data_IF_532790145446
#
_entry.id   IF_532790145446
#
_cell.length_a   1.000
_cell.length_b   1.000
_cell.length_c   1.000
_cell.angle_alpha   90.00
_cell.angle_beta   90.00
_cell.angle_gamma   90.00
#
_symmetry.space_group_name_H-M   'P 1'
#
loop_
_entity.id
_entity.type
_entity.pdbx_description
1 polymer ?
#
# COMPACT_ATOMS: atom_id res chain seq x y z
N UNK A 1 7.24 8.94 15.11
CA UNK A 1 6.22 8.54 14.33
C UNK A 1 5.32 7.28 13.91
N UNK A 2 5.48 6.31 14.79
CA UNK A 2 4.30 5.41 14.76
C UNK A 2 3.17 5.68 15.40
N UNK A 3 3.58 5.95 16.68
CA UNK A 3 2.65 7.36 17.73
C UNK A 3 1.72 7.95 17.27
N UNK A 4 2.39 8.77 16.34
CA UNK A 4 1.23 10.45 15.46
C UNK A 4 0.81 9.79 14.67
N UNK A 5 0.66 8.70 13.96
CA UNK A 5 0.50 8.24 12.71
C UNK A 5 -1.47 7.35 13.60
N UNK A 6 -0.89 6.72 14.28
CA UNK A 6 -1.79 5.99 15.16
C UNK A 6 -3.02 7.12 15.92
N UNK A 7 -2.80 8.33 16.57
CA UNK A 7 -3.46 9.79 17.09
C UNK A 7 -4.12 9.88 16.27
N UNK A 8 -3.47 10.23 14.54
CA UNK A 8 -3.98 10.90 13.40
C UNK A 8 -4.87 9.73 13.05
N UNK A 9 -4.98 8.27 12.96
CA UNK A 9 -5.95 7.55 12.70
C UNK A 9 -7.02 7.58 13.62
N UNK A 10 -6.89 8.05 14.88
CA UNK A 10 -8.04 8.00 15.83
C UNK A 10 -8.42 9.09 15.89
N UNK A 11 -8.06 10.39 15.28
CA UNK A 11 -8.61 11.29 15.24
C UNK A 11 -9.87 11.35 13.82
N UNK A 12 -8.93 10.94 13.00
CA UNK A 12 -9.12 11.41 11.74
C UNK A 12 -10.85 10.40 11.02
N UNK A 13 -10.41 9.37 10.93
CA UNK A 13 -12.04 8.21 11.56
C UNK A 13 -11.67 7.12 12.05
N UNK A 14 -12.66 6.82 13.48
CA UNK A 14 -12.45 5.48 13.99
C UNK A 14 -13.57 4.39 13.41
N UNK A 15 -14.51 4.84 12.17
CA UNK A 15 -14.78 3.81 12.06
C UNK A 15 -13.76 2.95 10.96
N UNK A 16 -12.44 3.32 10.34
CA UNK A 16 -11.78 2.41 9.45
C UNK A 16 -11.18 1.76 10.26
N UNK A 17 -11.15 1.79 11.74
CA UNK A 17 -9.76 0.93 12.57
C UNK A 17 -10.85 -0.44 12.72
N UNK A 18 -10.32 -1.39 12.80
CA UNK A 18 -10.44 -2.75 12.49
C UNK A 18 -9.44 -4.12 12.83
N UNK A 19 -10.28 -4.77 12.65
CA UNK A 19 -8.91 -6.37 12.76
C UNK A 19 -7.93 -6.23 11.91
N UNK A 20 -7.94 -5.87 10.11
CA UNK A 20 -7.38 -5.69 9.54
C UNK A 20 -6.17 -4.32 9.72
N UNK A 21 -6.40 -3.50 10.57
CA UNK A 21 -5.53 -2.59 11.46
C UNK A 21 -4.46 -3.09 11.76
N UNK A 22 -5.26 -3.74 13.17
CA UNK A 22 -4.35 -4.20 13.94
C UNK A 22 -3.33 -5.20 13.74
N UNK A 23 -3.75 -6.16 12.78
CA UNK A 23 -2.37 -7.05 12.03
C UNK A 23 -1.76 -6.19 11.10
N UNK A 24 -1.91 -5.28 10.53
CA UNK A 24 -1.45 -4.29 9.62
C UNK A 24 -0.19 -3.66 10.31
N UNK A 25 -0.47 -3.30 11.33
CA UNK A 25 0.51 -2.43 12.27
C UNK A 25 0.97 -3.59 13.22
N UNK A 26 0.65 -4.86 13.81
CA UNK A 26 2.00 -5.60 14.12
C UNK A 26 2.43 -6.68 13.57
N UNK A 27 1.67 -7.13 12.61
CA UNK A 27 2.45 -8.45 11.95
C UNK A 27 2.62 -8.16 10.61
N UNK A 28 2.48 -7.19 9.55
CA UNK A 28 2.29 -6.84 8.44
C UNK A 28 4.41 -7.11 8.00
N UNK A 29 5.19 -6.65 9.30
CA UNK A 29 6.24 -6.48 9.09
C UNK A 29 7.00 -7.72 9.12
N UNK A 30 6.50 -9.16 9.73
CA UNK A 30 6.59 -9.95 9.78
C UNK A 30 6.31 -11.00 9.01
N UNK A 31 4.91 -10.90 8.27
CA UNK A 31 5.10 -11.46 7.44
C UNK A 31 5.39 -10.98 5.70
N UNK A 32 5.99 -9.91 6.09
CA UNK A 32 6.95 -9.39 4.54
C UNK A 32 7.96 -9.99 4.68
N UNK A 33 8.82 -10.32 5.92
CA UNK A 33 10.04 -10.61 5.72
C UNK A 33 9.88 -12.41 6.00
N UNK A 34 8.91 -13.03 6.44
CA UNK A 34 8.92 -14.43 6.22
C UNK A 34 8.56 -14.58 4.67
N UNK A 35 7.20 -13.87 4.06
CA UNK A 35 7.28 -14.02 2.90
C UNK A 35 8.80 -14.08 1.62
N UNK A 36 9.46 -12.83 2.46
CA UNK A 36 10.88 -12.52 1.49
C UNK A 36 11.64 -13.77 1.74
N UNK A 37 11.82 -14.26 2.75
CA UNK A 37 12.71 -15.16 3.10
C UNK A 37 12.46 -16.84 2.04
N UNK A 38 10.68 -17.10 2.63
CA UNK A 38 10.31 -18.04 1.55
C UNK A 38 10.62 -17.83 0.38
N UNK A 39 10.50 -16.65 -0.79
CA UNK A 39 10.62 -16.14 -2.04
C UNK A 39 12.38 -16.52 -2.76
N UNK A 40 13.20 -15.74 -1.38
CA UNK A 40 14.51 -15.88 -1.86
C UNK A 40 15.09 -17.65 -1.38
N UNK A 41 14.16 -18.70 -0.74
CA UNK A 41 14.59 -20.12 -0.58
C UNK A 41 14.20 -20.81 -2.10
N UNK A 42 13.05 -20.20 -2.18
CA UNK A 42 12.76 -20.87 -3.78
C UNK A 42 13.18 -20.17 -4.59
N UNK A 43 13.66 -19.01 -5.01
CA UNK A 43 14.01 -18.51 -6.31
C UNK A 43 15.46 -17.79 -5.80
N UNK A 44 16.41 -18.46 -5.42
CA UNK A 44 17.77 -18.16 -5.61
C UNK A 44 18.42 -16.96 -6.83
N UNK A 45 18.70 -16.07 -6.45
CA UNK A 45 19.14 -15.23 -7.39
C UNK A 45 18.13 -15.33 -8.81
N UNK A 46 16.94 -14.02 -8.47
CA UNK A 46 16.23 -14.36 -9.29
C UNK A 46 16.88 -13.15 -10.72
N UNK A 47 16.67 -13.60 -12.38
CA UNK A 47 16.93 -12.71 -12.90
C UNK A 47 16.17 -11.52 -13.24
N UNK A 48 16.57 -10.54 -13.88
CA UNK A 48 15.73 -9.32 -13.94
C UNK A 48 14.25 -9.52 -14.67
N UNK A 49 13.89 -10.57 -15.32
CA UNK A 49 12.86 -11.17 -15.89
C UNK A 49 11.59 -11.46 -14.84
N UNK A 50 12.75 -12.65 -13.66
CA UNK A 50 11.44 -13.36 -12.74
C UNK A 50 11.29 -12.05 -12.13
N UNK A 51 12.23 -11.28 -11.70
CA UNK A 51 11.90 -10.06 -10.87
C UNK A 51 10.71 -9.08 -11.03
N UNK A 52 10.50 -8.76 -12.46
CA UNK A 52 9.62 -7.91 -12.68
C UNK A 52 7.89 -8.79 -12.75
N UNK A 53 8.36 -10.37 -12.92
CA UNK A 53 7.22 -11.04 -13.38
C UNK A 53 6.65 -11.31 -11.38
N UNK A 54 7.55 -11.71 -10.82
CA UNK A 54 7.10 -11.49 -9.23
C UNK A 54 6.48 -10.33 -8.99
N UNK A 55 7.04 -9.15 -9.05
CA UNK A 55 6.11 -7.24 -8.95
C UNK A 55 5.23 -7.54 -9.39
N UNK A 56 5.04 -8.35 -10.85
CA UNK A 56 3.63 -8.02 -11.40
C UNK A 56 2.32 -8.89 -10.50
N UNK A 57 3.21 -9.81 -10.49
CA UNK A 57 1.96 -11.00 -9.78
C UNK A 57 1.90 -10.73 -7.86
N UNK A 58 2.84 -9.82 -7.54
CA UNK A 58 2.89 -8.98 -6.23
C UNK A 58 1.83 -7.73 -5.96
N UNK A 59 1.59 -7.01 -6.90
CA UNK A 59 1.05 -6.23 -7.61
C UNK A 59 -1.02 -6.35 -7.54
N UNK A 60 -1.06 -7.57 -8.05
CA UNK A 60 -2.32 -8.55 -8.68
C UNK A 60 -2.71 -8.35 -7.56
N UNK A 61 -1.89 -9.46 -6.27
CA UNK A 61 -2.57 -9.87 -5.15
C UNK A 61 -2.82 -9.20 -3.91
N UNK A 62 -1.80 -7.92 -4.30
CA UNK A 62 -1.76 -6.87 -3.19
C UNK A 62 -3.34 -5.64 -3.59
N UNK A 63 -3.10 -5.77 -4.72
CA UNK A 63 -4.63 -4.99 -5.18
C UNK A 63 -5.66 -5.59 -4.83
N UNK A 64 -5.62 -7.24 -5.79
CA UNK A 64 -7.35 -7.47 -5.12
C UNK A 64 -7.64 -7.42 -3.92
N UNK A 65 -6.47 -8.37 -2.92
CA UNK A 65 -6.28 -8.39 -1.45
C UNK A 65 -7.15 -6.71 -0.79
N UNK A 66 -6.49 -5.97 -1.32
CA UNK A 66 -6.82 -4.24 -0.77
C UNK A 66 -8.46 -4.13 -1.05
N UNK A 67 -8.40 -4.67 -2.29
CA UNK A 67 -10.25 -4.26 -2.35
C UNK A 67 -11.29 -4.89 -1.36
N UNK A 68 -10.80 -6.06 -1.83
CA UNK A 68 -11.78 -7.42 -0.96
C UNK A 68 -11.57 -6.63 0.55
N UNK A 69 -10.65 -6.86 1.40
CA UNK A 69 -10.71 -6.41 2.94
C UNK A 69 -11.13 -4.54 3.11
N UNK A 70 -10.91 -3.80 2.02
CA UNK A 70 -11.62 -2.71 1.87
C UNK A 70 -13.48 -2.49 1.56
N UNK A 71 -13.94 -3.13 1.21
CA UNK A 71 -15.05 -3.72 0.82
C UNK A 71 -15.69 -4.64 2.06
N UNK A 72 -15.13 -5.34 2.46
CA UNK A 72 -15.70 -6.19 3.96
C UNK A 72 -15.60 -5.45 5.17
N UNK A 73 -15.26 -3.90 5.31
CA UNK A 73 -15.19 -3.23 5.97
C UNK A 73 -14.13 -3.88 7.55
N UNK A 74 -13.50 -4.34 7.43
CA UNK A 74 -12.40 -5.05 8.21
C UNK A 74 -11.43 -4.68 8.77
N UNK A 75 -12.03 -3.00 8.56
CA UNK A 75 -11.02 -2.15 8.69
C UNK A 75 -10.09 -2.22 7.97
N UNK A 76 -9.23 -1.05 7.68
CA UNK A 76 -7.97 -0.86 6.69
C UNK A 76 -6.65 -0.49 7.18
N UNK A 77 -5.95 -0.70 6.56
CA UNK A 77 -4.55 -0.37 6.63
C UNK A 77 -4.52 1.33 6.96
N UNK A 78 -3.70 2.05 7.67
CA UNK A 78 -3.65 3.18 8.17
C UNK A 78 -3.03 4.10 7.05
N UNK A 79 -2.04 3.80 6.33
CA UNK A 79 -2.26 4.24 5.06
C UNK A 79 -3.27 4.52 4.17
N UNK A 80 -4.17 3.71 3.99
CA UNK A 80 -4.99 3.44 3.04
C UNK A 80 -6.05 4.63 3.52
N UNK A 81 -6.48 4.05 4.56
CA UNK A 81 -7.38 5.24 5.54
C UNK A 81 -7.18 6.52 5.46
N UNK A 82 -6.26 7.06 5.23
CA UNK A 82 -5.98 8.14 4.64
C UNK A 82 -6.07 8.90 3.42
N UNK A 83 -6.07 7.91 2.63
CA UNK A 83 -6.38 8.11 0.82
C UNK A 83 -8.27 8.07 1.17
N UNK A 84 -8.36 6.80 1.93
CA UNK A 84 -9.94 7.21 1.80
C UNK A 84 -10.61 7.81 2.08
N UNK A 85 -10.26 8.35 3.51
CA UNK A 85 -10.77 9.69 4.18
C UNK A 85 -10.70 11.31 3.39
N UNK A 86 -9.41 11.40 3.33
CA UNK A 86 -9.35 12.27 1.92
C UNK A 86 -10.39 12.34 0.42
N UNK A 87 -10.37 10.72 0.18
CA UNK A 87 -11.63 10.80 -0.76
C UNK A 87 -13.02 10.76 -0.83
N UNK A 88 -13.45 10.17 0.09
CA UNK A 88 -14.39 10.39 0.89
C UNK A 88 -15.79 11.04 1.95
N UNK A 89 -14.31 11.24 2.66
CA UNK A 89 -15.02 12.75 3.78
C UNK A 89 -14.28 14.08 4.00
N UNK A 90 -13.47 14.57 2.65
CA UNK A 90 -13.11 15.70 1.88
C UNK A 90 -13.16 16.19 0.97
N UNK A 91 -13.69 14.75 0.40
CA UNK A 91 -14.50 14.57 -1.38
C UNK A 91 -13.14 15.43 -2.17
N UNK A 92 -11.93 15.83 -1.87
CA UNK A 92 -10.95 16.34 -2.95
C UNK A 92 -11.20 15.20 -4.46
N UNK A 93 -11.35 14.26 -4.46
CA UNK A 93 -11.18 13.80 -5.74
C UNK A 93 -11.49 12.44 -5.54
N UNK A 94 -11.21 11.35 -6.58
CA UNK A 94 -11.58 9.96 -6.50
C UNK A 94 -10.51 8.90 -6.01
N UNK A 95 -10.58 8.40 -5.44
CA UNK A 95 -9.49 7.59 -4.56
C UNK A 95 -8.35 7.44 -5.47
N UNK A 96 -8.67 6.83 -6.34
CA UNK A 96 -7.27 6.30 -7.29
C UNK A 96 -6.74 7.66 -7.44
N UNK A 97 -7.06 9.08 -7.74
CA UNK A 97 -6.03 10.23 -7.68
C UNK A 97 -5.37 10.24 -6.27
N UNK A 98 -6.92 10.11 -5.33
CA UNK A 98 -5.73 10.55 -4.23
C UNK A 98 -4.70 9.75 -3.53
N UNK A 99 -4.73 8.33 -3.88
CA UNK A 99 -4.40 7.36 -4.04
C UNK A 99 -2.61 7.93 -4.26
N UNK A 100 -2.38 8.13 -6.18
CA UNK A 100 -1.50 8.06 -6.29
C UNK A 100 -0.28 9.49 -5.74
N UNK A 101 -1.68 10.32 -5.31
CA UNK A 101 -0.59 11.51 -4.24
C UNK A 101 -0.06 11.13 -3.21
N UNK A 102 -0.72 10.41 -2.21
CA UNK A 102 -0.47 9.52 -0.88
C UNK A 102 1.33 8.69 -1.22
N UNK A 103 1.13 8.16 -2.38
CA UNK A 103 1.91 7.53 -2.87
C UNK A 103 3.10 7.80 -2.71
N UNK A 104 3.08 9.34 -3.76
CA UNK A 104 4.16 10.32 -4.61
C UNK A 104 4.93 11.02 -3.17
N UNK A 105 3.71 11.27 -2.26
CA UNK A 105 4.23 12.15 -1.37
C UNK A 105 5.42 11.01 -0.59
N UNK A 106 4.68 9.91 -0.24
CA UNK A 106 5.66 8.88 0.84
C UNK A 106 6.83 8.44 -0.12
N UNK A 107 7.06 8.49 -1.22
CA UNK A 107 8.39 7.82 -1.79
C UNK A 107 9.05 9.85 -1.31
N UNK A 108 8.15 10.57 -1.59
CA UNK A 108 9.07 12.06 -1.63
C UNK A 108 10.25 12.10 -0.63
N UNK A 109 9.04 12.05 0.63
CA UNK A 109 9.35 11.84 1.95
C UNK A 109 10.09 10.73 2.67
N UNK A 110 10.26 9.44 1.77
CA UNK A 110 11.37 8.69 1.77
C UNK A 110 12.24 8.92 1.47
N UNK A 111 12.71 9.42 0.28
CA UNK A 111 13.70 10.52 -0.44
C UNK A 111 14.33 11.24 0.26
N UNK A 112 13.92 12.31 1.11
CA UNK A 112 14.32 13.06 1.79
C UNK A 112 14.39 12.58 2.81
N UNK A 113 13.98 12.18 3.71
CA UNK A 113 14.53 11.37 4.97
C UNK A 113 15.28 10.47 4.74
N UNK A 114 15.90 9.94 3.67
CA UNK A 114 17.29 8.90 3.51
C UNK A 114 18.32 9.80 3.39
N UNK A 115 18.04 10.94 2.57
CA UNK A 115 19.13 12.13 1.97
C UNK A 115 19.60 12.58 3.61
N UNK A 116 18.84 12.76 4.58
CA UNK A 116 18.54 13.98 5.37
C UNK A 116 19.16 13.10 6.77
N UNK A 117 19.33 11.88 6.39
CA UNK A 117 20.72 10.40 6.91
C UNK A 117 21.83 10.52 6.70
N UNK A 118 21.73 10.99 6.00
CA UNK A 118 23.64 11.18 5.50
C UNK A 118 23.92 10.25 4.29
N UNK A 119 22.83 9.53 4.05
CA UNK A 119 22.97 8.76 2.50
C UNK A 119 22.93 9.61 1.09
N UNK A 120 23.80 9.25 0.38
CA UNK A 120 24.17 9.54 -0.79
C UNK A 120 22.92 9.57 -1.74
N UNK A 121 22.86 10.86 -2.36
CA UNK A 121 21.55 10.96 -3.59
C UNK A 121 22.07 9.84 -4.45
N UNK A 122 22.97 9.23 -4.90
CA UNK A 122 23.09 8.29 -6.09
C UNK A 122 22.50 7.20 -5.36
N UNK A 123 22.33 6.68 -4.23
CA UNK A 123 21.65 5.63 -3.15
C UNK A 123 19.93 6.00 -3.91
N UNK A 124 19.56 6.68 -3.85
CA UNK A 124 17.74 7.11 -4.28
C UNK A 124 17.01 5.84 -5.36
N UNK A 125 17.97 5.55 -5.53
CA UNK A 125 17.74 4.11 -7.01
C UNK A 125 17.01 2.59 -5.96
N UNK A 126 18.11 2.69 -4.78
CA UNK A 126 17.42 1.82 -3.99
C UNK A 126 16.95 1.20 -3.12
N UNK A 127 16.02 2.59 -2.71
CA UNK A 127 15.22 3.31 -2.16
C UNK A 127 13.74 3.20 -2.91
N UNK A 128 13.63 4.11 -3.75
CA UNK A 128 13.04 4.14 -4.69
C UNK A 128 13.55 4.02 -6.64
N UNK A 129 13.39 2.23 -6.23
CA UNK A 129 13.18 2.13 -7.69
C UNK A 129 12.14 2.25 -8.94
N UNK A 130 12.46 1.31 -9.88
CA UNK A 130 11.42 1.01 -10.85
C UNK A 130 10.28 1.08 -10.42
N UNK A 131 10.28 -0.49 -9.53
CA UNK A 131 8.86 -0.98 -8.51
C UNK A 131 7.76 -0.23 -8.04
N UNK A 132 8.84 0.77 -6.97
CA UNK A 132 8.58 2.18 -6.43
C UNK A 132 7.65 2.79 -7.80
N UNK A 133 8.30 3.43 -8.23
CA UNK A 133 7.48 3.73 -9.49
C UNK A 133 6.31 3.54 -9.76
N UNK A 134 6.79 2.18 -10.30
CA UNK A 134 5.35 1.61 -10.73
C UNK A 134 4.27 1.43 -9.69
N UNK A 135 4.76 0.94 -8.93
CA UNK A 135 3.88 0.97 -7.88
C UNK A 135 2.57 2.02 -7.23
N UNK A 136 3.73 3.20 -7.02
CA UNK A 136 2.99 4.78 -6.74
C UNK A 136 2.22 5.17 -8.00
N UNK A 137 2.29 4.66 -9.00
CA UNK A 137 1.57 5.56 -10.26
C UNK A 137 0.20 4.71 -10.81
N UNK A 138 0.44 3.19 -10.41
CA UNK A 138 -0.41 2.42 -10.76
C UNK A 138 -1.35 1.71 -9.55
N UNK A 139 -0.75 1.30 -9.02
CA UNK A 139 -1.67 0.77 -7.17
C UNK A 139 -3.28 1.46 -7.16
N UNK A 140 -2.74 2.71 -7.38
CA UNK A 140 -4.35 3.41 -6.99
C UNK A 140 -5.35 3.16 -7.65
N UNK A 141 -5.20 3.44 -9.09
CA UNK A 141 -6.21 2.80 -10.67
C UNK A 141 -6.59 1.59 -9.94
N UNK A 142 -5.15 0.67 -9.69
CA UNK A 142 -5.60 -1.22 -9.96
C UNK A 142 -6.60 -1.64 -8.91
N UNK A 143 -6.43 -1.02 -7.62
CA UNK A 143 -7.17 -1.02 -6.75
C UNK A 143 -8.61 -0.77 -6.69
N UNK A 144 -8.91 1.01 -7.34
CA UNK A 144 -10.36 1.03 -7.66
C UNK A 144 -10.66 -0.33 -8.93
N UNK A 145 -10.05 -0.65 -9.65
CA UNK A 145 -10.78 -1.53 -10.79
C UNK A 145 -11.40 -3.04 -10.26
N UNK A 146 -10.60 -3.50 -9.08
CA UNK A 146 -10.94 -4.60 -8.77
C UNK A 146 -11.86 -4.20 -7.51
N UNK A 147 -11.55 -3.07 -7.00
CA UNK A 147 -13.04 -2.31 -5.91
C UNK A 147 -14.62 -2.47 -6.84
N UNK A 148 -14.16 -1.72 -7.94
CA UNK A 148 -15.65 -1.65 -8.69
C UNK A 148 -15.81 -2.79 -9.67
N UNK A 149 -14.92 -3.79 -9.69
CA UNK A 149 -15.11 -4.95 -10.74
C UNK A 149 -15.70 -6.28 -10.09
N UNK A 150 -14.96 -6.54 -8.84
CA UNK A 150 -15.19 -7.40 -8.33
C UNK A 150 -15.72 -7.38 -6.67
N UNK A 151 -14.78 -6.39 -6.00
CA UNK A 151 -15.45 -6.50 -4.61
C UNK A 151 -16.87 -5.78 -4.49
N UNK A 152 -17.41 -4.88 -5.07
CA UNK A 152 -18.30 -4.50 -5.19
C UNK A 152 -19.81 -5.46 -5.65
N UNK A 153 -19.45 -5.92 -6.67
CA UNK A 153 -20.44 -6.85 -7.17
C UNK A 153 -20.42 -8.11 -6.30
N UNK A 154 -19.80 -8.82 -5.55
CA UNK A 154 -19.73 -9.40 -4.64
C UNK A 154 -20.50 -9.11 -3.20
N UNK A 155 -20.47 -7.98 -2.85
CA UNK A 155 -21.27 -7.08 -1.43
C UNK A 155 -22.89 -6.70 -2.15
N UNK A 156 -23.19 -6.59 -3.23
CA UNK A 156 -24.14 -6.41 -3.57
C UNK A 156 -25.56 -7.15 -3.92
N UNK A 157 -24.23 -8.90 -3.85
CA UNK A 157 -25.31 -9.75 -4.01
C UNK A 157 -25.98 -10.61 -3.14
N UNK A 158 -25.91 -10.36 -1.77
CA UNK A 158 -26.90 -10.28 -0.61
C UNK A 158 -27.90 -9.32 -0.77
#
# INVERSE_FOLDING_TARGET
MERDAIIFSLVADRHNIGIATFINLFLLGYITQFTLKVLQSLIPEPSMIVRVICLLIGIVIICFGSAMYMTADLGVSTYDAVAIVMSSKWKLGKFKYIRICTDLVCVVIGCVLFVLAGNSLSMIPTIAGVGTIITAFFMGPLIDFFNVKFARPFLNKQ
#
